data_IF_034411035931
#
_entry.id   IF_034411035931
#
_cell.length_a   1.000
_cell.length_b   1.000
_cell.length_c   1.000
_cell.angle_alpha   90.00
_cell.angle_beta   90.00
_cell.angle_gamma   90.00
#
_symmetry.space_group_name_H-M   'P 1'
#
loop_
_entity.id
_entity.type
_entity.pdbx_description
1 polymer ?
#
# COMPACT_ATOMS: atom_id res chain seq x y z
N UNK A 1 11.59 -7.73 31.72
CA UNK A 1 11.45 -6.71 30.61
C UNK A 1 10.54 -7.68 29.55
N UNK A 2 9.64 -8.32 28.89
CA UNK A 2 9.68 -9.38 28.37
C UNK A 2 9.76 -8.97 26.54
N UNK A 3 10.49 -9.53 26.36
CA UNK A 3 10.76 -8.94 24.11
C UNK A 3 9.16 -9.75 23.97
N UNK A 4 8.59 -8.67 23.19
CA UNK A 4 7.75 -9.11 22.37
C UNK A 4 8.06 -9.88 21.10
N UNK A 5 7.69 -11.19 20.74
CA UNK A 5 8.09 -11.96 19.77
C UNK A 5 6.78 -11.87 18.49
N UNK A 6 6.93 -11.28 17.74
CA UNK A 6 5.97 -11.19 16.18
C UNK A 6 5.19 -12.25 16.33
N UNK A 7 4.39 -12.65 15.54
CA UNK A 7 3.42 -13.79 15.37
C UNK A 7 4.21 -13.76 14.10
N UNK A 8 4.96 -15.17 13.27
CA UNK A 8 5.27 -15.37 12.09
C UNK A 8 4.27 -16.32 11.36
N UNK A 9 3.16 -15.50 11.14
CA UNK A 9 1.95 -16.73 10.35
C UNK A 9 2.32 -16.52 9.00
N UNK A 10 3.12 -17.20 8.39
CA UNK A 10 2.90 -17.75 6.99
C UNK A 10 3.71 -17.24 5.51
N UNK A 11 4.13 -16.04 5.64
CA UNK A 11 5.21 -16.05 4.56
C UNK A 11 6.28 -16.51 4.89
N UNK A 12 7.04 -16.92 3.12
CA UNK A 12 7.82 -17.59 3.17
C UNK A 12 9.36 -17.03 4.13
N UNK A 13 9.63 -17.73 5.17
CA UNK A 13 10.48 -18.38 5.61
C UNK A 13 11.85 -17.45 5.53
N UNK A 14 12.47 -17.29 3.93
CA UNK A 14 13.28 -16.76 3.62
C UNK A 14 13.53 -15.15 3.26
N UNK A 15 12.06 -14.71 2.81
CA UNK A 15 12.22 -13.30 2.98
C UNK A 15 12.52 -12.04 3.85
N UNK A 16 11.48 -13.32 4.99
CA UNK A 16 11.83 -12.19 6.25
C UNK A 16 13.50 -12.29 6.93
N UNK A 17 14.17 -13.09 6.65
CA UNK A 17 15.91 -13.04 6.29
C UNK A 17 16.63 -12.28 6.21
N UNK A 18 16.29 -12.03 4.73
CA UNK A 18 16.97 -10.99 3.90
C UNK A 18 16.27 -9.88 4.68
N UNK A 19 15.32 -9.58 5.18
CA UNK A 19 14.42 -8.08 5.87
C UNK A 19 15.61 -7.88 6.86
N UNK A 20 15.45 -8.67 7.53
CA UNK A 20 15.89 -9.11 9.22
C UNK A 20 17.44 -8.60 8.87
N UNK A 21 18.34 -9.54 8.21
CA UNK A 21 19.87 -9.11 7.66
C UNK A 21 20.23 -7.91 7.34
N UNK A 22 19.16 -7.39 6.51
CA UNK A 22 19.40 -5.72 5.70
C UNK A 22 19.11 -4.49 6.55
N UNK A 23 18.07 -5.02 7.61
CA UNK A 23 17.82 -4.46 9.18
C UNK A 23 18.85 -4.08 10.28
N UNK A 24 19.29 -5.19 10.38
CA UNK A 24 20.14 -5.70 11.33
C UNK A 24 22.07 -4.90 10.91
N UNK A 25 22.00 -4.57 10.00
CA UNK A 25 23.14 -4.15 8.94
C UNK A 25 22.51 -2.17 9.56
N UNK A 26 21.86 -1.89 9.63
CA UNK A 26 21.76 -0.69 9.99
C UNK A 26 21.98 -0.31 11.54
N UNK A 27 23.63 0.36 11.44
CA UNK A 27 23.41 0.74 12.90
C UNK A 27 23.71 2.68 12.98
N UNK A 28 23.75 3.52 12.00
CA UNK A 28 23.32 4.52 12.25
C UNK A 28 22.35 5.28 10.93
N UNK A 29 22.31 6.64 11.33
CA UNK A 29 21.45 7.30 10.17
C UNK A 29 21.93 7.66 8.47
N UNK A 30 23.20 7.54 8.48
CA UNK A 30 24.18 7.32 7.62
C UNK A 30 23.79 6.30 6.24
N UNK A 31 23.62 5.05 7.59
CA UNK A 31 23.17 3.68 6.34
C UNK A 31 22.05 3.59 6.19
N UNK A 32 20.90 4.44 5.91
CA UNK A 32 19.85 4.31 5.73
C UNK A 32 19.87 5.34 3.95
N UNK A 33 20.10 4.60 3.18
CA UNK A 33 19.69 4.93 1.83
C UNK A 33 18.61 5.09 1.50
N UNK A 34 18.42 6.08 0.04
CA UNK A 34 17.57 5.33 -0.72
C UNK A 34 16.79 4.34 -1.14
N UNK A 35 18.05 3.83 -1.75
CA UNK A 35 17.82 2.41 -2.25
C UNK A 35 17.82 1.44 -1.04
N UNK A 36 18.06 1.22 -0.40
CA UNK A 36 17.83 0.59 1.05
C UNK A 36 16.05 0.22 1.33
N UNK A 37 15.63 2.07 1.52
CA UNK A 37 14.64 2.52 1.78
C UNK A 37 13.33 1.40 0.93
N UNK A 38 13.61 1.85 -0.66
CA UNK A 38 13.18 1.01 -1.60
C UNK A 38 13.15 -0.02 -1.86
N UNK A 39 14.51 -0.97 -1.43
CA UNK A 39 14.22 -2.32 -0.99
C UNK A 39 13.90 -2.69 -0.29
N UNK A 40 13.46 -2.46 0.97
CA UNK A 40 12.73 -2.43 2.50
C UNK A 40 11.76 -2.32 1.94
N UNK A 41 10.84 -1.23 1.46
CA UNK A 41 9.34 -1.18 0.93
C UNK A 41 9.08 -1.95 0.34
N UNK A 42 9.48 -2.52 -0.85
CA UNK A 42 9.33 -3.41 -1.54
C UNK A 42 9.16 -5.15 -1.26
N UNK A 43 9.74 -5.17 -0.47
CA UNK A 43 10.05 -6.48 0.81
C UNK A 43 8.96 -6.61 1.72
N UNK A 44 8.73 -5.70 2.50
CA UNK A 44 7.52 -5.16 3.61
C UNK A 44 6.22 -5.79 3.26
N UNK A 45 5.23 -6.27 4.22
CA UNK A 45 3.98 -6.18 3.91
C UNK A 45 3.00 -5.40 4.84
N UNK A 46 3.84 -4.82 5.97
CA UNK A 46 3.36 -4.17 6.79
C UNK A 46 4.71 -2.74 7.30
N UNK A 47 3.75 -1.98 7.79
CA UNK A 47 4.41 -1.03 8.47
C UNK A 47 6.00 -1.41 9.18
N UNK A 48 7.26 -1.10 8.98
CA UNK A 48 8.57 -1.63 9.73
C UNK A 48 9.20 -0.70 10.50
N UNK A 49 8.79 -0.69 11.62
CA UNK A 49 9.66 0.33 12.58
C UNK A 49 11.27 -0.41 12.33
N UNK A 50 12.31 0.89 12.01
CA UNK A 50 13.48 0.48 11.96
C UNK A 50 14.17 0.63 13.12
N UNK A 51 14.69 -0.31 14.08
CA UNK A 51 14.81 -0.47 15.48
C UNK A 51 16.05 0.14 15.78
N UNK A 52 17.54 0.05 15.35
CA UNK A 52 18.88 0.05 15.08
C UNK A 52 19.63 0.52 16.40
N UNK A 53 19.06 2.25 16.32
CA UNK A 53 19.56 2.85 17.06
C UNK A 53 18.28 3.91 17.53
N UNK A 54 18.26 5.04 18.34
CA UNK A 54 17.69 5.83 18.68
C UNK A 54 18.11 7.17 18.00
N UNK A 55 17.39 7.47 16.80
CA UNK A 55 17.06 8.79 16.45
C UNK A 55 16.25 10.07 17.10
N UNK A 56 16.62 10.89 16.97
CA UNK A 56 16.58 12.01 17.54
C UNK A 56 15.96 13.07 16.10
N UNK A 57 14.75 13.72 16.59
CA UNK A 57 14.06 14.46 15.42
C UNK A 57 15.46 15.63 14.98
N UNK A 58 16.17 16.06 15.22
CA UNK A 58 17.20 17.12 14.57
C UNK A 58 18.17 16.00 14.05
N UNK A 59 18.81 15.16 14.33
CA UNK A 59 19.03 14.19 13.66
C UNK A 59 18.79 13.32 12.05
N UNK A 60 17.04 13.23 12.65
CA UNK A 60 16.06 13.19 11.59
C UNK A 60 16.04 13.89 10.45
N UNK A 61 15.87 15.29 10.74
CA UNK A 61 15.48 16.34 10.33
C UNK A 61 16.78 16.80 9.14
N UNK A 62 17.95 16.50 9.83
CA UNK A 62 19.47 16.67 9.18
C UNK A 62 19.23 15.63 7.50
N UNK A 63 19.06 14.13 8.24
CA UNK A 63 19.14 13.54 7.26
C UNK A 63 18.06 13.83 6.19
N UNK A 64 16.84 13.89 6.87
CA UNK A 64 15.36 14.38 5.74
C UNK A 64 16.48 15.69 4.90
N UNK A 65 16.87 16.79 4.77
CA UNK A 65 17.79 17.12 4.28
C UNK A 65 18.08 17.16 2.79
N UNK A 66 18.98 15.99 2.83
CA UNK A 66 20.13 15.03 2.16
C UNK A 66 19.44 14.60 1.31
N UNK A 67 18.24 14.05 1.42
CA UNK A 67 17.47 12.89 0.34
C UNK A 67 16.79 13.71 -0.54
N UNK A 68 16.60 13.12 -1.65
CA UNK A 68 15.36 13.43 -2.56
C UNK A 68 13.99 13.22 -1.94
N UNK A 69 13.16 14.18 -2.35
CA UNK A 69 11.95 14.93 -1.64
C UNK A 69 10.89 13.60 -2.39
N UNK A 70 10.90 13.02 -3.19
CA UNK A 70 10.32 11.96 -3.82
C UNK A 70 10.22 10.51 -3.67
N UNK A 71 11.70 10.25 -3.01
CA UNK A 71 12.24 9.18 -2.46
C UNK A 71 11.37 8.70 -1.42
N UNK A 72 11.36 10.22 0.04
CA UNK A 72 10.83 9.41 1.20
C UNK A 72 9.44 9.70 1.52
N UNK A 73 8.60 9.25 0.29
CA UNK A 73 7.01 8.81 0.24
C UNK A 73 6.79 7.26 0.98
N UNK A 74 6.12 7.18 1.96
CA UNK A 74 6.10 6.39 2.74
C UNK A 74 7.44 6.38 3.91
N UNK A 75 7.81 7.01 4.02
CA UNK A 75 9.17 7.01 5.07
C UNK A 75 7.92 7.93 6.22
N UNK A 76 8.42 8.48 7.57
CA UNK A 76 7.57 9.01 8.90
C UNK A 76 8.99 8.51 9.87
N UNK A 77 8.91 9.55 10.96
CA UNK A 77 9.21 9.42 11.97
C UNK A 77 8.42 9.54 13.17
N UNK A 78 8.68 8.59 13.93
CA UNK A 78 7.97 8.39 15.24
C UNK A 78 9.05 9.11 16.56
N UNK A 79 8.77 9.75 17.42
CA UNK A 79 9.12 10.49 18.34
C UNK A 79 9.43 9.67 20.12
N UNK A 80 8.11 8.72 19.65
CA UNK A 80 7.84 8.21 21.04
C UNK A 80 8.67 6.78 20.78
N UNK A 81 8.80 6.63 19.55
CA UNK A 81 10.01 5.10 19.66
C UNK A 81 11.11 5.60 19.41
N UNK A 82 11.38 7.17 18.78
CA UNK A 82 13.06 7.40 18.39
C UNK A 82 13.27 6.90 16.88
N UNK A 83 12.37 6.26 16.38
CA UNK A 83 12.61 5.47 15.25
C UNK A 83 11.72 6.04 14.15
N UNK A 84 12.52 5.48 12.31
CA UNK A 84 11.96 5.20 11.47
C UNK A 84 11.12 4.37 11.48
N UNK A 85 9.85 4.77 10.61
CA UNK A 85 8.87 4.13 10.25
C UNK A 85 8.50 4.24 8.58
N UNK A 86 8.86 2.85 8.06
CA UNK A 86 8.45 2.70 6.80
C UNK A 86 7.51 1.80 6.63
N UNK A 87 6.76 2.78 5.68
CA UNK A 87 5.28 1.99 5.06
C UNK A 87 5.50 1.36 3.70
N UNK A 88 4.53 -0.28 3.77
CA UNK A 88 4.58 -0.59 3.15
C UNK A 88 4.56 -0.27 1.03
N UNK A 89 4.86 -0.67 -0.03
CA UNK A 89 3.91 -0.04 -0.99
C UNK A 89 2.81 -0.76 -1.26
N UNK A 90 1.69 0.51 -1.82
CA UNK A 90 0.28 -0.10 -1.68
C UNK A 90 0.27 -1.56 -2.88
N UNK A 91 -1.00 -1.97 -2.27
CA UNK A 91 -1.04 -3.36 -3.28
C UNK A 91 -2.13 -2.91 -4.62
N UNK A 92 -1.86 -3.43 -5.55
CA UNK A 92 -2.84 -2.90 -6.58
C UNK A 92 -3.97 -2.23 -6.46
N UNK A 93 -5.06 -2.92 -5.75
CA UNK A 93 -6.69 -2.90 -5.06
C UNK A 93 -6.52 -1.54 -4.17
N UNK A 94 -5.56 -1.64 -3.62
CA UNK A 94 -5.52 -0.57 -2.25
C UNK A 94 -5.01 1.13 -3.37
N UNK A 95 -4.37 0.46 -4.20
CA UNK A 95 -3.70 2.05 -4.92
C UNK A 95 -4.85 2.15 -5.88
N UNK A 96 -5.53 1.68 -6.82
CA UNK A 96 -6.88 2.01 -7.49
C UNK A 96 -7.97 2.36 -6.42
N UNK A 97 -8.12 2.19 -5.28
CA UNK A 97 -9.24 2.47 -4.44
C UNK A 97 -8.57 4.15 -4.24
N UNK A 98 -7.35 4.18 -3.79
CA UNK A 98 -6.43 5.31 -3.62
C UNK A 98 -6.87 6.53 -4.34
N UNK A 99 -6.59 5.51 -5.97
CA UNK A 99 -6.52 6.58 -7.04
C UNK A 99 -8.18 7.23 -7.35
N UNK A 100 -9.07 6.43 -6.84
CA UNK A 100 -10.32 6.85 -7.33
C UNK A 100 -11.06 7.67 -6.10
N UNK A 101 -10.15 7.62 -4.90
CA UNK A 101 -10.79 8.90 -4.20
C UNK A 101 -10.12 10.24 -4.59
N UNK A 102 -8.88 10.27 -5.20
CA UNK A 102 -8.23 10.97 -5.15
C UNK A 102 -8.40 12.17 -6.26
N UNK A 103 -9.09 11.03 -7.62
CA UNK A 103 -10.21 11.38 -8.64
C UNK A 103 -11.25 12.74 -8.41
N UNK A 104 -11.69 11.73 -7.32
CA UNK A 104 -13.11 12.30 -6.67
C UNK A 104 -12.50 13.71 -6.35
N UNK A 105 -11.50 13.73 -5.44
CA UNK A 105 -11.31 15.38 -4.77
C UNK A 105 -10.75 15.62 -5.85
N UNK A 106 -10.08 15.90 -6.94
CA UNK A 106 -9.36 16.52 -7.70
C UNK A 106 -10.89 16.98 -8.83
N UNK A 107 -12.20 16.47 -9.09
CA UNK A 107 -13.17 16.62 -9.70
C UNK A 107 -13.63 18.11 -8.83
N UNK A 108 -14.03 17.62 -7.60
CA UNK A 108 -13.92 18.53 -6.81
C UNK A 108 -13.92 20.13 -6.59
N UNK A 109 -12.24 19.85 -6.61
CA UNK A 109 -11.55 20.61 -6.54
C UNK A 109 -11.63 21.57 -8.07
N UNK A 110 -11.55 20.69 -9.08
CA UNK A 110 -12.18 21.67 -10.47
C UNK A 110 -13.12 22.22 -10.23
N UNK A 111 -14.10 21.77 -9.73
CA UNK A 111 -15.45 22.41 -9.99
C UNK A 111 -15.61 23.50 -9.10
N UNK A 112 -14.68 23.92 -8.72
CA UNK A 112 -14.16 25.64 -8.33
C UNK A 112 -14.51 26.63 -9.13
N UNK A 113 -13.41 25.90 -10.02
CA UNK A 113 -13.35 26.75 -11.56
C UNK A 113 -12.57 28.16 -11.60
N UNK A 114 -12.48 29.17 -11.94
CA UNK A 114 -12.18 30.37 -11.70
C UNK A 114 -12.55 30.91 -9.93
N UNK A 115 -14.01 30.64 -9.02
CA UNK A 115 -13.86 31.06 -8.20
C UNK A 115 -14.02 29.62 -6.88
N UNK A 116 -11.84 29.65 -6.77
CA UNK A 116 -11.23 29.05 -6.18
C UNK A 116 -10.73 29.77 -4.87
N UNK A 117 -11.69 31.06 -4.23
CA UNK A 117 -11.08 32.59 -3.62
C UNK A 117 -10.17 31.75 -2.35
N UNK A 118 -10.01 30.59 -2.31
CA UNK A 118 -9.05 29.46 -0.85
C UNK A 118 -7.82 29.10 -1.65
N UNK A 119 -7.48 29.19 -2.74
CA UNK A 119 -6.57 28.46 -3.46
C UNK A 119 -6.62 27.06 -3.57
N UNK A 120 -7.48 26.15 -3.04
CA UNK A 120 -7.36 24.82 -2.58
C UNK A 120 -7.22 23.63 -3.93
N UNK A 121 -5.71 23.14 -3.45
CA UNK A 121 -4.90 22.03 -3.97
C UNK A 121 -5.20 20.96 -3.43
N UNK A 122 -4.53 19.86 -4.09
CA UNK A 122 -4.57 18.48 -3.90
C UNK A 122 -2.91 18.69 -3.92
N UNK A 123 -2.69 18.52 -2.22
CA UNK A 123 -0.94 18.47 -2.71
C UNK A 123 -0.72 17.05 -3.47
N UNK A 124 -0.36 16.65 -3.99
CA UNK A 124 -0.55 15.72 -5.03
C UNK A 124 0.12 16.12 -6.63
N UNK A 125 0.41 17.16 -7.08
CA UNK A 125 0.63 17.63 -8.13
C UNK A 125 1.76 18.52 -8.72
N UNK A 126 3.03 17.98 -7.36
CA UNK A 126 4.17 18.79 -8.14
C UNK A 126 5.28 17.46 -8.35
N UNK A 127 5.20 16.36 -8.51
CA UNK A 127 6.06 15.40 -9.14
C UNK A 127 5.97 15.00 -10.76
N UNK A 128 7.11 15.42 -11.25
CA UNK A 128 6.88 14.60 -13.02
C UNK A 128 6.73 13.14 -13.10
N UNK A 129 5.63 12.93 -13.81
CA UNK A 129 5.47 11.33 -14.24
C UNK A 129 6.54 10.53 -14.82
N UNK A 130 7.24 9.39 -13.64
CA UNK A 130 8.03 8.74 -14.37
C UNK A 130 7.35 7.42 -13.99
N UNK A 131 6.83 6.78 -15.01
CA UNK A 131 6.73 6.02 -15.50
C UNK A 131 5.30 5.24 -16.64
N UNK A 132 5.60 5.31 -17.62
CA UNK A 132 4.83 4.34 -18.28
C UNK A 132 4.83 3.67 -18.67
N UNK A 133 4.84 2.35 -17.83
CA UNK A 133 4.38 1.54 -18.46
C UNK A 133 2.80 0.85 -18.96
N UNK A 134 2.85 -0.04 -19.80
CA UNK A 134 1.75 0.04 -20.69
C UNK A 134 0.20 0.27 -20.46
N UNK A 135 -0.01 0.46 -19.49
CA UNK A 135 -1.46 0.13 -18.86
C UNK A 135 -1.61 1.66 -17.93
N UNK A 136 -2.71 2.06 -17.65
CA UNK A 136 -2.99 3.16 -17.17
C UNK A 136 -2.80 3.17 -16.05
N UNK A 137 -2.20 3.74 -15.00
CA UNK A 137 -3.20 4.71 -14.05
C UNK A 137 -1.68 5.63 -13.74
N UNK A 138 -1.47 6.91 -14.01
CA UNK A 138 0.07 7.87 -13.29
C UNK A 138 -0.48 8.13 -11.71
N UNK A 139 -0.01 6.92 -11.38
CA UNK A 139 0.56 7.08 -9.53
C UNK A 139 1.86 7.96 -10.04
N UNK A 140 1.34 9.11 -9.86
CA UNK A 140 2.80 10.08 -9.48
C UNK A 140 2.65 10.37 -8.24
N UNK A 141 3.89 9.69 -7.63
CA UNK A 141 4.56 9.76 -6.32
C UNK A 141 5.21 11.23 -6.11
N UNK A 142 4.46 12.15 -5.56
CA UNK A 142 4.50 13.32 -5.52
C UNK A 142 5.73 13.63 -4.54
N UNK A 143 6.19 15.11 -4.79
CA UNK A 143 7.01 15.64 -3.30
C UNK A 143 6.14 15.03 -1.98
N UNK A 144 7.40 14.43 -1.58
CA UNK A 144 6.72 13.69 -0.13
C UNK A 144 6.75 15.12 0.95
N UNK A 145 5.29 15.88 1.06
CA UNK A 145 5.38 17.12 1.87
C UNK A 145 5.23 16.32 3.36
N UNK A 146 6.43 16.55 4.34
CA UNK A 146 6.55 16.44 5.91
C UNK A 146 5.72 17.59 6.86
N UNK A 147 4.77 16.70 7.41
CA UNK A 147 4.19 17.41 8.95
C UNK A 147 4.74 17.18 9.53
N UNK A 148 5.38 18.10 10.73
CA UNK A 148 5.75 17.91 12.24
C UNK A 148 4.41 17.94 12.34
N UNK A 149 4.32 17.06 13.65
CA UNK A 149 2.72 17.21 14.46
C UNK A 149 2.83 17.69 16.03
N UNK A 150 1.71 17.65 16.64
CA UNK A 150 1.78 18.97 17.64
C UNK A 150 1.09 18.19 18.70
N UNK A 151 1.17 19.03 20.25
CA UNK A 151 0.38 18.49 21.62
C UNK A 151 0.98 17.22 21.48
N UNK A 152 0.19 16.44 21.75
CA UNK A 152 0.56 14.95 22.38
C UNK A 152 1.42 14.08 21.62
N UNK A 153 1.20 14.65 20.52
CA UNK A 153 2.37 13.56 19.26
C UNK A 153 3.33 14.69 18.94
N UNK A 154 3.97 15.40 19.52
CA UNK A 154 4.85 16.63 19.30
C UNK A 154 5.94 15.47 18.96
N UNK A 155 6.89 16.26 17.88
CA UNK A 155 7.99 15.58 17.30
C UNK A 155 8.09 14.21 16.23
N UNK A 156 6.63 13.69 16.36
CA UNK A 156 5.78 13.04 15.12
C UNK A 156 6.20 13.76 13.67
N UNK A 157 6.76 13.08 12.48
CA UNK A 157 6.57 13.63 11.22
C UNK A 157 5.88 12.82 10.48
N UNK A 158 4.92 13.10 9.78
CA UNK A 158 4.43 12.30 8.90
C UNK A 158 4.00 12.96 7.29
N UNK A 159 3.52 12.06 6.49
CA UNK A 159 3.48 12.10 5.07
C UNK A 159 2.43 11.51 4.89
N UNK A 160 1.08 12.41 4.74
CA UNK A 160 -0.04 12.07 3.66
C UNK A 160 0.25 11.36 2.82
N UNK A 161 -0.55 10.19 1.78
CA UNK A 161 -0.10 10.07 0.43
C UNK A 161 -1.22 10.71 -0.16
N UNK A 162 -2.16 11.51 0.25
CA UNK A 162 -2.53 12.80 -0.54
C UNK A 162 -3.31 13.84 0.58
N UNK A 163 -3.28 14.95 0.47
CA UNK A 163 -3.95 15.81 1.27
C UNK A 163 -4.40 17.10 0.47
N UNK A 164 -5.65 17.21 0.78
CA UNK A 164 -6.18 18.59 0.28
C UNK A 164 -6.25 19.97 1.57
N UNK A 165 -5.45 21.00 0.74
CA UNK A 165 -4.54 21.88 1.44
C UNK A 165 -5.31 23.13 0.67
N UNK A 166 -5.82 24.32 1.44
CA UNK A 166 -6.30 26.16 1.14
C UNK A 166 -4.29 26.64 0.83
N UNK A 167 -4.85 27.38 -0.22
CA UNK A 167 -3.23 28.43 0.29
C UNK A 167 -2.83 29.01 0.90
N UNK A 168 -3.94 28.99 1.49
CA UNK A 168 -4.03 30.28 3.16
C UNK A 168 -3.46 29.34 4.35
N UNK A 169 -3.43 27.75 4.21
CA UNK A 169 -3.12 27.02 5.00
C UNK A 169 -1.68 26.36 5.16
N UNK A 170 -1.29 26.12 6.04
CA UNK A 170 0.32 25.12 5.99
C UNK A 170 0.12 23.61 6.38
N UNK A 171 -0.86 23.96 6.62
CA UNK A 171 -1.38 22.14 6.92
C UNK A 171 -2.74 21.82 6.22
N UNK A 172 -2.92 20.36 5.56
CA UNK A 172 -4.01 20.02 4.71
C UNK A 172 -5.13 19.59 6.15
N UNK A 173 -6.19 20.00 5.20
CA UNK A 173 -7.84 19.94 5.85
C UNK A 173 -8.35 18.70 5.34
N UNK A 174 -7.62 17.65 4.37
CA UNK A 174 -8.04 16.57 4.32
C UNK A 174 -6.86 15.90 3.99
N UNK A 175 -7.13 14.61 5.07
CA UNK A 175 -6.12 13.61 4.21
C UNK A 175 -6.39 12.28 3.94
N UNK A 176 -5.86 11.70 2.78
CA UNK A 176 -6.22 10.69 2.17
C UNK A 176 -5.06 9.49 2.56
N UNK A 177 -5.36 8.48 3.51
CA UNK A 177 -4.78 7.36 3.85
C UNK A 177 -5.27 6.32 3.24
N UNK A 178 -3.97 5.42 2.81
CA UNK A 178 -4.51 3.72 2.42
C UNK A 178 -3.92 2.97 2.81
N UNK A 179 -4.00 1.79 3.79
CA UNK A 179 -3.97 0.90 4.73
C UNK A 179 -2.70 -0.13 3.64
N UNK A 180 -1.53 -1.04 4.10
CA UNK A 180 -1.03 -1.54 3.67
C UNK A 180 -1.02 -2.92 4.77
N UNK A 181 -1.97 -3.23 4.90
CA UNK A 181 -2.48 -4.33 6.34
C UNK A 181 -1.81 -4.45 7.70
N UNK A 182 -2.38 -2.77 7.95
CA UNK A 182 -2.15 -2.19 8.65
C UNK A 182 -3.43 -2.88 10.04
N UNK A 183 -3.37 -2.84 11.07
CA UNK A 183 -4.26 -3.40 12.20
C UNK A 183 -4.50 -2.53 12.16
N UNK A 184 -6.52 -2.58 13.06
CA UNK A 184 -7.15 -1.59 13.23
C UNK A 184 -6.82 -0.47 14.18
N UNK A 185 -5.93 -1.20 15.42
CA UNK A 185 -4.88 -0.40 16.14
C UNK A 185 -4.27 0.76 15.69
N UNK A 186 -3.16 0.07 14.82
CA UNK A 186 -2.47 0.58 14.28
C UNK A 186 -3.03 2.03 13.12
N UNK A 187 -3.99 2.11 12.86
CA UNK A 187 -4.99 2.71 11.98
C UNK A 187 -5.72 3.16 12.50
N UNK A 188 -5.70 2.99 13.74
CA UNK A 188 -6.74 4.17 14.86
C UNK A 188 -5.64 5.42 15.16
N UNK A 189 -4.23 4.74 15.67
CA UNK A 189 -3.35 5.68 16.16
C UNK A 189 -3.30 6.29 14.83
N UNK A 190 -3.17 6.02 13.70
CA UNK A 190 -2.61 7.11 12.46
C UNK A 190 -3.87 8.36 12.49
N UNK A 191 -4.79 7.57 12.61
CA UNK A 191 -6.00 8.51 12.19
C UNK A 191 -6.09 9.55 13.30
N UNK A 192 -5.75 9.42 14.35
CA UNK A 192 -5.85 9.96 15.76
C UNK A 192 -4.58 10.83 15.83
N UNK A 193 -3.11 10.66 15.36
CA UNK A 193 -1.96 11.37 15.03
C UNK A 193 -2.48 12.18 14.18
N UNK A 194 -3.24 12.37 13.29
CA UNK A 194 -3.47 13.22 11.85
C UNK A 194 -4.67 14.08 12.62
N UNK A 195 -5.71 13.28 13.42
CA UNK A 195 -7.30 14.35 13.71
C UNK A 195 -6.40 15.37 15.00
N UNK A 196 -5.41 15.05 16.09
CA UNK A 196 -5.37 15.42 16.60
C UNK A 196 -3.73 15.89 17.16
N UNK A 197 -2.91 15.66 16.44
CA UNK A 197 -1.60 16.51 16.13
C UNK A 197 -1.43 16.85 15.32
N UNK A 198 -2.31 17.43 14.07
CA UNK A 198 -2.37 18.94 13.31
C UNK A 198 -2.79 20.27 13.90
N UNK A 199 -3.06 20.50 15.36
CA UNK A 199 -4.03 21.14 15.72
C UNK A 199 -5.16 21.71 15.46
N UNK A 200 -5.93 20.71 15.00
CA UNK A 200 -7.02 21.27 14.37
C UNK A 200 -7.24 21.80 13.15
N UNK A 201 -6.38 21.45 12.40
CA UNK A 201 -6.00 21.68 11.14
C UNK A 201 -6.89 21.16 9.95
N UNK A 202 -6.34 19.44 10.28
CA UNK A 202 -6.90 18.26 9.73
C UNK A 202 -8.34 18.00 10.16
N UNK A 203 -9.44 18.45 9.19
CA UNK A 203 -11.10 17.70 9.40
C UNK A 203 -11.19 16.88 9.18
N UNK A 204 -10.72 15.63 8.07
CA UNK A 204 -11.01 14.48 7.61
C UNK A 204 -10.31 13.80 7.82
N UNK A 205 -10.11 12.69 7.67
CA UNK A 205 -9.06 11.49 7.41
C UNK A 205 -9.95 10.79 6.29
N UNK A 206 -9.88 10.04 5.10
CA UNK A 206 -10.27 9.46 4.49
C UNK A 206 -9.16 8.17 4.52
N UNK A 207 -9.68 6.88 4.78
CA UNK A 207 -8.99 5.71 5.50
C UNK A 207 -10.03 4.89 3.91
N UNK A 208 -8.57 4.28 3.55
CA UNK A 208 -8.96 3.30 2.40
C UNK A 208 -8.57 2.03 2.80
N UNK A 209 -8.96 0.71 3.05
CA UNK A 209 -8.49 -0.50 2.85
C UNK A 209 -9.04 -1.49 2.28
N UNK A 210 -8.16 -2.11 1.17
CA UNK A 210 -8.57 -3.14 0.30
C UNK A 210 -7.67 -4.51 1.04
N UNK A 211 -7.98 -5.56 1.08
CA UNK A 211 -7.62 -6.70 2.00
C UNK A 211 -8.50 -8.11 1.24
N UNK A 212 -7.78 -8.91 0.35
CA UNK A 212 -8.14 -10.41 0.07
C UNK A 212 -8.96 -11.19 1.21
N UNK A 213 -10.37 -11.34 1.48
CA UNK A 213 -10.94 -12.52 2.22
C UNK A 213 -10.89 -13.51 2.37
N UNK A 214 -10.72 -14.15 0.97
CA UNK A 214 -11.59 -15.35 0.83
C UNK A 214 -9.99 -16.25 0.03
N UNK A 215 -8.75 -16.22 -0.05
CA UNK A 215 -7.97 -16.80 -0.34
C UNK A 215 -7.28 -17.86 -0.58
N UNK A 216 -7.39 -18.86 -1.07
CA UNK A 216 -7.43 -20.21 -0.61
C UNK A 216 -5.98 -20.35 -0.14
N UNK A 217 -5.56 -21.58 0.52
CA UNK A 217 -4.33 -22.04 1.41
C UNK A 217 -3.54 -22.58 -0.05
N UNK A 218 -2.39 -21.69 -0.34
CA UNK A 218 -1.84 -21.67 -1.66
C UNK A 218 -0.98 -22.88 -2.10
N UNK A 219 -0.95 -23.95 -0.97
CA UNK A 219 0.40 -24.80 -1.54
C UNK A 219 -0.42 -26.20 -2.21
N UNK A 220 -1.63 -26.42 -2.94
CA UNK A 220 -1.64 -27.68 -2.87
C UNK A 220 -2.74 -27.20 -4.56
N UNK A 221 -3.67 -26.34 -4.66
CA UNK A 221 -4.37 -26.52 -5.83
C UNK A 221 -3.67 -25.93 -7.19
N UNK A 222 -2.54 -25.01 -7.46
CA UNK A 222 -2.26 -24.18 -9.00
C UNK A 222 -1.70 -25.06 -9.86
N UNK A 223 -0.73 -26.17 -9.67
CA UNK A 223 -0.14 -27.01 -10.51
C UNK A 223 -0.91 -28.30 -11.29
N UNK A 224 -1.95 -28.56 -10.46
CA UNK A 224 -3.52 -29.44 -11.24
C UNK A 224 -3.67 -28.92 -11.97
N UNK A 225 -3.29 -29.57 -13.61
CA UNK A 225 -4.07 -29.60 -14.85
C UNK A 225 -3.32 -28.59 -15.39
N UNK A 226 -2.42 -27.69 -15.38
CA UNK A 226 -1.50 -26.97 -16.14
C UNK A 226 -0.33 -28.33 -16.51
N UNK A 227 -0.06 -27.84 -17.73
CA UNK A 227 0.90 -28.83 -18.30
C UNK A 227 1.66 -27.58 -18.79
N UNK A 228 3.13 -27.62 -18.32
CA UNK A 228 4.16 -26.62 -18.94
C UNK A 228 4.72 -27.28 -20.20
N UNK A 229 4.46 -28.20 -20.53
CA UNK A 229 5.05 -28.64 -21.93
C UNK A 229 4.20 -28.02 -23.03
N UNK A 230 2.98 -27.33 -22.19
CA UNK A 230 2.16 -27.34 -23.85
C UNK A 230 2.56 -25.49 -23.99
N UNK A 231 3.40 -25.01 -23.43
CA UNK A 231 3.93 -23.51 -23.61
C UNK A 231 5.06 -23.42 -23.63
N UNK A 232 5.86 -22.21 -24.22
CA UNK A 232 6.86 -21.68 -24.93
C UNK A 232 7.44 -20.37 -23.98
N UNK A 233 6.71 -20.35 -23.10
CA UNK A 233 7.08 -19.31 -22.04
C UNK A 233 6.57 -19.23 -20.57
N UNK A 234 6.69 -18.85 -19.53
CA UNK A 234 6.48 -18.42 -18.34
C UNK A 234 4.92 -17.09 -18.66
N UNK A 235 5.26 -16.44 -19.69
CA UNK A 235 3.82 -15.46 -20.35
C UNK A 235 2.89 -16.27 -20.52
N UNK A 236 2.68 -17.07 -21.58
CA UNK A 236 2.06 -18.06 -22.18
C UNK A 236 1.46 -18.87 -20.77
N UNK A 237 2.02 -19.07 -19.62
CA UNK A 237 1.51 -20.08 -18.72
C UNK A 237 0.68 -18.69 -17.84
N UNK A 238 1.28 -17.67 -17.63
CA UNK A 238 0.23 -16.64 -16.92
C UNK A 238 -0.72 -16.07 -17.18
N UNK A 239 -1.17 -16.26 -18.96
CA UNK A 239 -2.42 -15.71 -19.57
C UNK A 239 -3.14 -17.00 -19.47
N UNK A 240 -2.95 -18.12 -19.75
CA UNK A 240 -3.37 -19.45 -19.55
C UNK A 240 -4.29 -19.51 -17.63
N UNK A 241 -3.69 -19.18 -16.91
CA UNK A 241 -3.73 -19.24 -15.70
C UNK A 241 -4.70 -17.57 -15.09
N UNK A 242 -4.19 -16.43 -15.75
CA UNK A 242 -5.49 -15.62 -15.56
C UNK A 242 -6.83 -16.01 -16.60
N UNK A 243 -6.69 -16.78 -17.53
CA UNK A 243 -8.26 -16.97 -18.31
C UNK A 243 -9.07 -18.32 -17.73
N UNK A 244 -8.47 -19.25 -17.25
CA UNK A 244 -8.60 -19.87 -16.23
C UNK A 244 -10.04 -19.53 -14.92
N UNK A 245 -8.80 -18.91 -14.73
CA UNK A 245 -9.36 -17.79 -13.29
C UNK A 245 -10.33 -16.86 -13.67
N UNK A 246 -10.54 -16.11 -14.68
CA UNK A 246 -11.73 -15.40 -15.52
C UNK A 246 -12.20 -16.14 -16.40
N UNK A 247 -12.43 -17.53 -16.10
CA UNK A 247 -13.59 -18.76 -16.69
C UNK A 247 -14.49 -19.63 -15.67
N UNK A 248 -13.69 -19.33 -14.31
CA UNK A 248 -14.80 -20.22 -13.43
C UNK A 248 -15.53 -19.26 -12.00
N UNK A 249 -16.53 -20.12 -11.82
CA UNK A 249 -17.29 -19.21 -11.26
C UNK A 249 -16.75 -19.19 -9.96
N UNK A 250 -15.75 -19.75 -8.90
CA UNK A 250 -14.92 -19.89 -7.87
C UNK A 250 -13.90 -19.82 -8.02
N UNK A 251 -13.13 -18.72 -8.37
CA UNK A 251 -11.48 -18.73 -9.16
C UNK A 251 -10.90 -19.33 -7.60
N UNK A 252 -10.04 -20.00 -8.07
CA UNK A 252 -8.89 -20.22 -7.13
C UNK A 252 -7.52 -19.59 -6.68
N UNK A 253 -7.17 -18.35 -7.52
CA UNK A 253 -5.69 -17.64 -7.84
C UNK A 253 -6.59 -16.37 -6.91
N UNK A 254 -7.47 -15.84 -6.42
CA UNK A 254 -8.26 -15.06 -6.21
C UNK A 254 -9.62 -15.50 -4.78
N UNK A 255 -9.37 -14.61 -3.70
CA UNK A 255 -10.52 -14.75 -2.96
C UNK A 255 -11.26 -13.43 -3.50
N UNK A 256 -12.25 -13.52 -2.53
CA UNK A 256 -12.90 -11.71 -2.56
C UNK A 256 -12.08 -10.65 -2.37
N UNK A 257 -11.89 -9.73 -3.24
CA UNK A 257 -11.37 -8.64 -1.84
C UNK A 257 -12.56 -7.32 -1.88
N UNK A 258 -12.42 -7.57 -0.45
CA UNK A 258 -13.05 -6.34 0.47
C UNK A 258 -12.39 -5.11 0.13
N UNK A 259 -13.34 -3.87 -0.12
CA UNK A 259 -12.80 -2.52 0.22
C UNK A 259 -13.27 -2.06 1.04
N UNK A 260 -12.61 -0.97 1.83
CA UNK A 260 -13.33 -0.82 2.96
C UNK A 260 -12.61 1.10 2.71
N UNK A 261 -13.93 2.11 3.24
CA UNK A 261 -13.16 3.55 2.75
C UNK A 261 -14.10 4.02 4.55
N UNK A 262 -13.94 4.72 4.91
CA UNK A 262 -13.64 5.26 6.37
C UNK A 262 -13.64 6.67 6.20
N UNK A 263 -14.58 7.55 6.50
CA UNK A 263 -14.55 9.05 6.31
C UNK A 263 -14.40 9.52 7.89
N UNK A 264 -13.43 9.77 8.39
CA UNK A 264 -13.07 9.87 9.91
C UNK A 264 -13.01 11.17 10.43
N UNK A 265 -13.33 11.82 11.15
CA UNK A 265 -13.58 13.05 11.85
C UNK A 265 -13.42 13.10 13.78
N UNK A 266 -13.00 14.64 14.39
CA UNK A 266 -13.32 14.12 15.67
C UNK A 266 -14.63 13.98 16.23
N UNK A 267 -15.55 13.68 15.56
CA UNK A 267 -16.91 13.88 16.43
C UNK A 267 -17.17 12.16 16.29
N UNK A 268 -16.44 11.43 14.96
CA UNK A 268 -16.79 10.03 15.53
C UNK A 268 -15.78 9.56 16.02
N UNK A 269 -14.30 9.95 15.84
CA UNK A 269 -13.42 9.12 16.37
C UNK A 269 -12.91 10.27 17.75
N UNK A 270 -13.34 9.86 19.07
CA UNK A 270 -12.23 10.71 19.68
C UNK A 270 -11.16 10.30 20.09
N UNK A 271 -10.33 11.12 20.63
CA UNK A 271 -9.04 10.86 21.12
C UNK A 271 -8.75 9.77 22.30
N UNK A 272 -9.81 9.61 23.07
CA UNK A 272 -9.58 8.43 23.71
C UNK A 272 -10.44 7.16 23.05
N UNK A 273 -10.68 6.81 21.75
CA UNK A 273 -11.40 5.79 21.18
C UNK A 273 -10.25 4.70 21.32
N UNK A 274 -11.14 3.82 21.45
CA UNK A 274 -10.54 2.38 21.53
C UNK A 274 -10.39 1.39 20.00
N UNK A 275 -11.24 2.00 19.35
CA UNK A 275 -11.56 1.00 17.79
C UNK A 275 -12.03 2.10 16.79
N UNK A 276 -11.75 1.92 15.46
CA UNK A 276 -12.10 2.58 14.35
C UNK A 276 -13.62 2.14 14.65
N UNK A 277 -14.43 3.32 14.26
CA UNK A 277 -15.37 3.77 13.43
C UNK A 277 -15.95 2.31 12.49
N UNK A 278 -17.44 2.23 12.28
CA UNK A 278 -17.35 1.20 11.40
C UNK A 278 -17.31 1.77 10.27
N UNK A 279 -17.06 1.07 8.97
CA UNK A 279 -16.46 1.85 7.15
C UNK A 279 -17.44 2.62 6.99
N UNK A 280 -17.72 3.11 6.25
CA UNK A 280 -18.66 4.36 5.77
C UNK A 280 -19.25 3.64 4.51
N UNK A 281 -18.43 2.99 4.09
CA UNK A 281 -18.71 2.28 2.44
C UNK A 281 -17.66 0.59 2.49
N UNK A 282 -18.57 -0.14 2.06
CA UNK A 282 -17.38 -1.32 2.21
C UNK A 282 -18.27 -1.72 0.59
N UNK A 283 -16.97 -2.39 -0.21
CA UNK A 283 -17.08 -2.85 -1.57
C UNK A 283 -16.70 -3.95 -1.40
N UNK A 284 -17.33 -5.26 -2.36
CA UNK A 284 -16.83 -6.78 -2.35
C UNK A 284 -16.61 -7.01 -3.98
N UNK A 285 -15.40 -6.82 -4.08
CA UNK A 285 -15.23 -7.09 -5.52
C UNK A 285 -14.59 -8.46 -5.92
N UNK A 286 -15.38 -9.81 -6.64
CA UNK A 286 -14.66 -11.03 -6.97
C UNK A 286 -14.62 -10.57 -8.55
N UNK A 287 -14.13 -12.04 -9.49
CA UNK A 287 -13.57 -11.24 -10.60
C UNK A 287 -14.58 -11.03 -11.64
N UNK A 288 -15.82 -11.59 -11.33
CA UNK A 288 -17.17 -11.45 -12.18
C UNK A 288 -17.94 -10.71 -12.30
N UNK A 289 -18.06 -9.66 -10.42
CA UNK A 289 -19.50 -9.30 -9.89
C UNK A 289 -18.38 -8.34 -8.86
N UNK A 290 -18.93 -7.13 -9.20
CA UNK A 290 -18.93 -6.05 -7.85
C UNK A 290 -20.22 -5.71 -7.54
N UNK A 291 -20.02 -6.47 -6.18
CA UNK A 291 -20.82 -6.08 -5.17
C UNK A 291 -21.13 -5.18 -4.36
N UNK A 292 -21.87 -4.16 -3.96
CA UNK A 292 -22.12 -3.15 -3.47
C UNK A 292 -22.97 -3.23 -2.02
N UNK A 293 -22.00 -3.57 -1.01
CA UNK A 293 -23.07 -3.00 0.70
C UNK A 293 -22.96 -1.71 1.57
N UNK A 294 -23.59 -0.77 1.35
CA UNK A 294 -23.21 0.29 2.30
C UNK A 294 -24.84 0.87 2.94
N UNK A 295 -24.10 1.06 3.99
CA UNK A 295 -25.35 1.93 4.85
C UNK A 295 -24.77 2.83 5.62
N UNK A 296 -24.63 4.31 5.64
CA UNK A 296 -24.17 5.33 6.72
C UNK A 296 -25.00 5.29 8.07
N UNK A 297 -24.08 5.19 8.92
CA UNK A 297 -24.66 5.42 9.99
C UNK A 297 -24.89 6.99 10.80
N UNK A 298 -24.40 8.36 10.17
CA UNK A 298 -24.06 9.42 10.78
C UNK A 298 -23.62 10.30 9.63
N UNK A 299 -24.14 11.51 9.52
CA UNK A 299 -24.18 12.62 8.63
C UNK A 299 -22.98 13.55 9.26
N UNK A 300 -22.12 14.56 8.92
CA UNK A 300 -21.49 15.83 9.02
C UNK A 300 -21.68 16.43 8.78
N UNK A 301 -22.10 17.75 9.75
CA UNK A 301 -22.48 18.71 9.08
C UNK A 301 -21.58 20.11 9.87
N UNK A 302 -20.76 21.22 9.10
CA UNK A 302 -19.75 22.11 9.75
C UNK A 302 -19.46 23.04 8.74
N UNK A 303 -18.15 23.26 8.67
CA UNK A 303 -17.18 24.63 8.00
C UNK A 303 -16.50 23.48 6.98
N UNK A 304 -17.05 23.70 5.90
CA UNK A 304 -16.17 23.36 4.49
C UNK A 304 -14.59 23.20 4.50
N UNK A 305 -13.90 22.07 4.21
CA UNK A 305 -14.54 20.85 3.63
C UNK A 305 -15.25 19.60 4.48
N UNK A 306 -16.34 19.14 4.29
CA UNK A 306 -17.19 17.96 4.97
C UNK A 306 -17.63 17.16 4.24
N UNK A 307 -18.27 15.89 4.77
CA UNK A 307 -19.06 14.89 3.83
C UNK A 307 -20.29 14.63 4.35
N UNK A 308 -21.35 14.51 3.61
CA UNK A 308 -22.67 14.64 4.50
C UNK A 308 -23.27 13.27 4.43
N UNK A 309 -24.57 13.06 4.57
CA UNK A 309 -25.52 11.50 4.59
C UNK A 309 -25.34 10.86 3.27
N UNK A 310 -25.34 11.86 2.30
CA UNK A 310 -25.79 11.37 0.96
C UNK A 310 -24.04 11.07 0.20
N UNK A 311 -23.13 11.64 1.64
CA UNK A 311 -22.08 11.18 0.76
C UNK A 311 -21.40 12.12 -0.30
N UNK A 312 -21.79 12.65 -0.15
CA UNK A 312 -21.28 14.03 -0.54
C UNK A 312 -20.59 14.79 -0.52
N UNK A 313 -18.85 15.17 -0.78
CA UNK A 313 -18.32 16.51 -0.13
C UNK A 313 -18.29 17.61 -0.54
N UNK A 314 -18.59 18.50 0.55
CA UNK A 314 -18.79 20.21 0.50
C UNK A 314 -17.63 20.83 0.13
N UNK A 315 -17.23 21.68 -0.47
CA UNK A 315 -16.31 22.67 -0.50
C UNK A 315 -16.59 24.10 -1.05
N UNK A 316 -16.79 24.55 -0.28
CA UNK A 316 -17.43 26.15 -0.51
C UNK A 316 -18.46 26.25 -1.22
N UNK A 317 -19.57 25.75 -1.23
CA UNK A 317 -20.78 25.82 -1.78
C UNK A 317 -21.10 24.91 -3.15
N UNK A 318 -19.38 23.99 -3.27
CA UNK A 318 -19.69 22.87 -4.56
C UNK A 318 -19.97 21.59 -3.46
N UNK A 319 -20.88 20.59 -3.80
CA UNK A 319 -20.78 19.86 -3.00
C UNK A 319 -20.77 18.15 -4.82
N UNK A 320 -19.85 17.46 -4.46
CA UNK A 320 -19.85 16.57 -4.97
C UNK A 320 -20.23 15.25 -4.46
N UNK A 321 -21.40 14.26 -5.25
CA UNK A 321 -21.86 12.85 -4.57
C UNK A 321 -20.43 12.04 -4.74
N UNK A 322 -20.00 11.22 -3.76
CA UNK A 322 -19.32 9.95 -3.64
C UNK A 322 -19.63 9.54 -4.96
N UNK A 323 -18.26 9.38 -6.26
CA UNK A 323 -18.64 8.07 -7.38
C UNK A 323 -18.46 7.08 -7.43
N UNK A 324 -19.96 6.47 -6.43
CA UNK A 324 -19.78 4.72 -6.17
C UNK A 324 -19.62 4.38 -7.31
N UNK A 325 -19.91 4.09 -8.16
CA UNK A 325 -19.76 3.64 -10.29
C UNK A 325 -18.37 3.91 -10.37
N UNK A 326 -17.90 4.87 -10.32
CA UNK A 326 -16.48 4.93 -10.63
C UNK A 326 -15.54 4.59 -9.69
N UNK A 327 -15.38 4.50 -8.45
CA UNK A 327 -15.03 4.07 -7.52
C UNK A 327 -14.79 2.93 -7.53
N UNK A 328 -15.86 2.03 -7.61
CA UNK A 328 -16.02 0.39 -7.78
C UNK A 328 -15.29 -0.02 -9.22
N UNK A 329 -15.33 0.63 -10.52
CA UNK A 329 -14.70 0.53 -11.75
C UNK A 329 -13.28 0.35 -11.55
N UNK A 330 -12.74 1.63 -10.65
CA UNK A 330 -11.10 1.78 -10.49
C UNK A 330 -10.98 0.58 -9.44
N UNK A 331 -11.65 0.40 -8.63
CA UNK A 331 -11.28 -1.04 -7.30
C UNK A 331 -11.07 -2.48 -8.28
N UNK A 332 -12.54 -2.63 -9.17
CA UNK A 332 -12.41 -3.64 -10.08
C UNK A 332 -11.18 -3.67 -10.85
N UNK A 333 -10.43 -2.75 -11.62
CA UNK A 333 -9.37 -2.54 -12.74
C UNK A 333 -8.20 -3.07 -11.68
N UNK A 334 -7.95 -2.61 -10.49
CA UNK A 334 -7.04 -2.66 -9.58
C UNK A 334 -6.87 -4.33 -9.44
N UNK A 335 -8.16 -4.72 -8.73
CA UNK A 335 -8.21 -6.45 -8.64
C UNK A 335 -7.98 -7.16 -10.19
N UNK A 336 -8.37 -7.13 -11.49
CA UNK A 336 -7.61 -7.59 -12.67
C UNK A 336 -6.32 -7.34 -12.97
N UNK A 337 -5.71 -6.27 -12.48
CA UNK A 337 -4.29 -6.10 -12.69
C UNK A 337 -3.69 -6.97 -11.44
N UNK A 338 -3.88 -7.06 -10.60
CA UNK A 338 -3.40 -7.44 -9.26
C UNK A 338 -3.68 -9.47 -9.74
N UNK A 339 -4.29 -9.82 -10.42
CA UNK A 339 -4.68 -11.31 -10.59
C UNK A 339 -3.77 -11.32 -11.77
N UNK A 340 -3.89 -10.60 -12.85
CA UNK A 340 -2.22 -10.38 -13.83
C UNK A 340 -0.94 -10.78 -13.19
N UNK A 341 -0.62 -10.27 -12.68
CA UNK A 341 0.72 -10.09 -11.52
C UNK A 341 0.86 -11.57 -10.73
N UNK A 342 -0.13 -11.50 -10.43
CA UNK A 342 -0.14 -12.89 -9.15
C UNK A 342 -0.12 -13.94 -10.63
N UNK A 343 -0.88 -14.08 -10.84
CA UNK A 343 -0.73 -15.21 -12.12
C UNK A 343 0.42 -15.31 -13.04
N UNK A 344 1.36 -14.01 -13.29
CA UNK A 344 2.88 -14.09 -13.98
C UNK A 344 3.96 -14.62 -12.55
N UNK A 345 3.46 -14.00 -11.48
CA UNK A 345 4.26 -15.02 -10.04
C UNK A 345 4.36 -16.30 -10.39
N UNK A 346 3.24 -16.64 -10.34
CA UNK A 346 2.90 -18.31 -10.15
C UNK A 346 3.53 -18.86 -11.57
N UNK A 347 3.25 -18.43 -12.80
CA UNK A 347 3.71 -18.94 -13.78
C UNK A 347 5.33 -19.18 -14.07
N UNK A 348 5.82 -18.04 -13.39
CA UNK A 348 7.47 -17.83 -13.39
C UNK A 348 8.08 -18.95 -12.52
N UNK A 349 7.11 -18.48 -11.06
CA UNK A 349 7.60 -19.75 -10.33
C UNK A 349 7.38 -21.47 -10.89
N UNK A 350 6.82 -21.92 -11.31
CA UNK A 350 5.82 -23.44 -11.97
C UNK A 350 7.24 -23.47 -13.44
N UNK A 351 7.14 -22.01 -14.38
CA UNK A 351 8.97 -22.49 -15.26
C UNK A 351 9.57 -22.51 -15.15
N UNK A 352 10.11 -21.94 -13.87
CA UNK A 352 11.54 -22.24 -13.52
C UNK A 352 11.73 -23.63 -12.11
N UNK A 353 10.34 -24.07 -12.01
CA UNK A 353 10.39 -25.53 -11.80
C UNK A 353 10.85 -26.43 -12.81
N UNK A 354 10.08 -26.35 -13.52
CA UNK A 354 9.86 -26.72 -15.10
C UNK A 354 11.24 -26.68 -15.91
N UNK A 355 11.60 -25.91 -16.14
CA UNK A 355 13.15 -25.79 -16.47
C UNK A 355 14.45 -26.79 -16.07
N UNK A 356 14.29 -26.69 -14.78
CA UNK A 356 15.05 -27.12 -13.67
C UNK A 356 14.88 -28.66 -13.70
N UNK A 357 13.75 -29.15 -13.83
CA UNK A 357 13.21 -30.41 -14.47
C UNK A 357 14.15 -30.91 -15.57
N UNK A 358 13.77 -29.97 -16.61
CA UNK A 358 14.48 -30.45 -17.94
C UNK A 358 15.80 -30.52 -18.14
N UNK A 359 16.23 -29.78 -17.37
CA UNK A 359 18.39 -29.83 -17.75
C UNK A 359 18.27 -31.08 -16.11
N UNK A 360 17.73 -31.26 -15.33
CA UNK A 360 17.85 -32.44 -14.59
C UNK A 360 17.65 -33.79 -15.58
N UNK A 361 16.66 -33.91 -15.83
CA UNK A 361 16.68 -35.08 -17.14
C UNK A 361 17.89 -34.83 -18.13
N UNK A 362 17.88 -34.09 -18.83
CA UNK A 362 19.09 -34.10 -19.62
C UNK A 362 20.43 -33.84 -19.26
N UNK A 363 20.69 -33.90 -17.78
CA UNK A 363 22.03 -34.14 -17.42
C UNK A 363 22.09 -35.69 -17.17
N UNK A 364 20.58 -36.02 -16.71
CA UNK A 364 20.56 -37.86 -16.39
C UNK A 364 21.02 -38.42 -18.36
N UNK A 365 20.23 -38.31 -19.08
CA UNK A 365 20.30 -38.60 -20.20
C UNK A 365 21.85 -38.32 -20.67
N UNK A 366 22.88 -37.29 -20.48
CA UNK A 366 23.90 -37.57 -21.01
C UNK A 366 24.89 -38.18 -20.07
N UNK A 367 24.33 -39.19 -19.13
CA UNK A 367 24.84 -40.17 -17.90
C UNK A 367 25.68 -39.67 -16.69
N UNK A 368 25.10 -38.49 -16.14
CA UNK A 368 25.62 -37.69 -15.16
C UNK A 368 24.82 -38.60 -13.99
N UNK A 369 25.05 -39.00 -12.99
CA UNK A 369 24.12 -39.59 -11.92
C UNK A 369 23.96 -38.19 -10.96
N UNK A 370 23.32 -38.72 -10.17
CA UNK A 370 22.67 -37.64 -8.76
C UNK A 370 23.86 -37.37 -8.34
N UNK A 371 25.01 -38.18 -7.95
CA UNK A 371 26.31 -37.93 -6.94
C UNK A 371 27.04 -36.64 -7.67
N UNK A 372 26.92 -36.63 -9.29
CA UNK A 372 27.43 -35.58 -9.88
C UNK A 372 27.34 -33.87 -10.20
N UNK A 373 26.06 -33.90 -10.13
CA UNK A 373 25.70 -32.42 -9.58
C UNK A 373 26.07 -31.91 -7.94
N UNK A 374 26.72 -32.36 -7.25
CA UNK A 374 26.74 -32.28 -5.96
C UNK A 374 28.03 -32.03 -6.06
N UNK A 375 28.88 -30.86 -6.80
CA UNK A 375 30.03 -30.67 -6.10
C UNK A 375 29.46 -29.38 -5.62
N UNK A 376 30.24 -29.13 -4.29
CA UNK A 376 30.40 -27.70 -3.67
C UNK A 376 31.26 -26.90 -4.56
N UNK A 377 31.05 -25.87 -4.55
CA UNK A 377 32.59 -24.66 -5.30
C UNK A 377 33.74 -25.18 -4.88
N UNK A 378 34.85 -25.85 -5.16
CA UNK A 378 35.90 -25.88 -4.47
C UNK A 378 36.57 -24.65 -4.12
N UNK A 379 36.99 -24.71 -2.33
CA UNK A 379 37.73 -23.65 -2.00
C UNK A 379 38.84 -23.18 -3.06
N UNK A 380 38.77 -22.10 -3.77
CA UNK A 380 39.85 -21.49 -4.59
C UNK A 380 41.35 -21.60 -3.79
N UNK A 381 42.45 -22.34 -4.18
CA UNK A 381 43.31 -22.68 -3.48
C UNK A 381 43.69 -20.97 -3.64
N UNK A 382 44.27 -20.30 -2.24
CA UNK A 382 44.93 -19.18 -1.79
C UNK A 382 46.69 -18.91 -2.53
N UNK A 383 46.66 -18.46 -3.87
CA UNK A 383 47.69 -18.16 -4.04
C UNK A 383 47.94 -16.23 -3.56
#
# INVERSE_FOLDING_TARGET
MASARFPTDGFLIGILQDIEADVANIDCMEDITIDLIQSLRSRISRPLAIPGFPISLSKYQEWEKKQPQESLQGVEYDSRQACLLLRPHLTHPSLEAFGAIVHWIRTLVKGLGNDNPNGWSLQHDSGKIIARQQFHVDVILTKAIAYLLTGHYDGIVKRPLAGLISSRNIRPSVIVHASAKETRMELLDNVKQWLYGSNGRVKLVILVEADEVDGPNVKELWTNGIDCRLFESSDQVATQIFQIEKTELNPSVMGEILTSVWLINRENCRENASDLPCPSYTLKCGLWRVSHDGSVSKTFTGVAPFVDSKFSMHLQGISLSFPFHIFGDYVHKGVMEFLQKRAGAIADYLWTDYEQKIVHESIIRAGYGPGDLIQEPYPLPYC
#
